data_IF_319870792591
#
_entry.id   IF_319870792591
#
_cell.length_a   1.000
_cell.length_b   1.000
_cell.length_c   1.000
_cell.angle_alpha   90.00
_cell.angle_beta   90.00
_cell.angle_gamma   90.00
#
_symmetry.space_group_name_H-M   'P 1'
#
loop_
_entity.id
_entity.type
_entity.pdbx_description
1 polymer ?
#
# COMPACT_ATOMS: atom_id res chain seq x y z
N UNK A 1 -12.38 -2.62 12.85
CA UNK A 1 -12.97 -1.96 14.18
C UNK A 1 -14.61 -2.54 14.35
N UNK A 2 -14.88 -3.45 15.59
CA UNK A 2 -15.89 -3.78 15.69
C UNK A 2 -16.32 -3.25 16.99
N UNK A 3 -18.00 -2.44 17.00
CA UNK A 3 -18.13 -2.38 18.10
C UNK A 3 -18.99 -3.55 19.02
N UNK A 4 -18.77 -3.71 20.09
CA UNK A 4 -19.69 -4.61 21.41
C UNK A 4 -20.64 -4.11 21.43
N UNK A 5 -21.62 -3.77 20.84
CA UNK A 5 -23.18 -3.21 21.25
C UNK A 5 -23.71 -3.80 22.71
N UNK A 6 -22.89 -4.91 23.33
CA UNK A 6 -23.34 -5.81 24.67
C UNK A 6 -22.60 -5.04 25.68
N UNK A 7 -21.45 -4.63 25.34
CA UNK A 7 -20.43 -3.57 26.00
C UNK A 7 -21.44 -2.69 26.79
N UNK A 8 -21.54 -1.82 25.33
CA UNK A 8 -22.18 -0.39 25.58
C UNK A 8 -23.57 -0.43 26.60
N UNK A 9 -24.19 -1.58 25.86
CA UNK A 9 -25.79 -1.82 26.60
C UNK A 9 -25.38 -1.96 27.80
N UNK A 10 -24.42 -2.81 28.39
CA UNK A 10 -23.99 -3.09 30.18
C UNK A 10 -23.46 -1.59 30.78
N UNK A 11 -22.30 -1.04 30.34
CA UNK A 11 -21.71 0.53 30.75
C UNK A 11 -23.32 1.19 30.79
N UNK A 12 -24.19 1.31 29.67
CA UNK A 12 -25.29 2.59 30.04
C UNK A 12 -26.19 1.91 31.39
N UNK A 13 -26.60 0.47 31.77
CA UNK A 13 -27.21 0.26 32.45
C UNK A 13 -26.68 0.28 33.96
N UNK A 14 -25.24 0.39 34.26
CA UNK A 14 -24.18 0.35 35.11
C UNK A 14 -24.46 2.04 35.60
N UNK A 15 -24.50 2.75 34.48
CA UNK A 15 -24.99 4.44 34.93
C UNK A 15 -26.09 4.51 35.26
N UNK A 16 -26.96 3.53 35.32
CA UNK A 16 -28.56 4.00 34.99
C UNK A 16 -29.21 4.73 33.87
N UNK A 17 -28.51 4.65 32.95
CA UNK A 17 -29.44 5.15 31.66
C UNK A 17 -29.96 4.98 31.16
N UNK A 18 -31.31 5.50 30.80
CA UNK A 18 -31.64 5.05 29.59
C UNK A 18 -31.11 5.42 27.97
N UNK A 19 -31.75 4.64 27.21
CA UNK A 19 -31.23 4.60 25.39
C UNK A 19 -31.59 6.11 25.11
N UNK A 20 -32.77 6.87 25.64
CA UNK A 20 -32.98 8.19 24.86
C UNK A 20 -32.21 8.99 26.07
N UNK A 21 -31.77 9.10 27.04
CA UNK A 21 -30.74 9.78 28.16
C UNK A 21 -29.07 9.68 27.33
N UNK A 22 -28.44 8.59 26.83
CA UNK A 22 -27.62 7.84 26.17
C UNK A 22 -27.50 8.77 25.06
N UNK A 23 -28.99 9.06 24.39
CA UNK A 23 -28.70 9.63 22.64
C UNK A 23 -28.77 10.81 22.91
N UNK A 24 -29.42 11.69 23.94
CA UNK A 24 -29.75 12.97 24.09
C UNK A 24 -28.14 13.61 23.41
N UNK A 25 -28.59 14.92 22.86
CA UNK A 25 -27.66 15.74 21.84
C UNK A 25 -26.37 15.26 21.29
N UNK A 26 -26.25 13.68 20.99
CA UNK A 26 -25.56 12.66 20.66
C UNK A 26 -25.64 12.57 19.16
N UNK A 27 -26.93 11.76 19.36
CA UNK A 27 -27.81 11.15 18.23
C UNK A 27 -29.23 10.83 18.44
N UNK A 28 -29.38 9.86 17.46
CA UNK A 28 -30.88 9.20 17.91
C UNK A 28 -30.72 8.24 18.62
N UNK A 29 -32.16 8.12 19.82
CA UNK A 29 -32.18 6.92 20.72
C UNK A 29 -32.44 5.55 19.69
N UNK A 30 -32.69 5.80 18.28
CA UNK A 30 -33.07 4.31 17.78
C UNK A 30 -31.31 4.12 16.94
N UNK A 31 -30.23 4.73 17.11
CA UNK A 31 -29.16 4.49 16.48
C UNK A 31 -28.27 3.68 17.81
N UNK A 32 -29.07 4.12 19.22
CA UNK A 32 -28.19 3.20 20.74
C UNK A 32 -28.84 2.21 20.62
N UNK A 33 -29.70 1.96 20.11
CA UNK A 33 -30.44 0.61 19.70
C UNK A 33 -30.03 -0.48 18.95
N UNK A 34 -29.62 0.26 17.65
CA UNK A 34 -28.97 -0.14 16.49
C UNK A 34 -27.58 -0.74 17.45
N UNK A 35 -26.92 -0.01 17.64
CA UNK A 35 -25.41 -0.16 18.39
C UNK A 35 -25.48 -1.38 19.82
N UNK A 36 -26.87 -1.11 20.30
CA UNK A 36 -26.47 -2.14 21.75
C UNK A 36 -26.68 -3.72 20.85
N UNK A 37 -28.08 -3.83 19.68
CA UNK A 37 -28.24 -5.14 19.66
C UNK A 37 -27.98 -5.52 18.30
N UNK A 38 -27.20 -4.36 17.58
CA UNK A 38 -26.94 -5.10 16.39
C UNK A 38 -25.48 -4.97 15.49
N UNK A 39 -24.35 -4.19 16.68
CA UNK A 39 -23.50 -3.64 16.79
C UNK A 39 -22.87 -2.82 15.68
N UNK A 40 -23.98 -1.96 15.34
CA UNK A 40 -24.13 -0.81 14.40
C UNK A 40 -22.65 0.04 14.31
N UNK A 41 -21.80 0.40 14.01
CA UNK A 41 -21.03 0.91 14.20
C UNK A 41 -21.01 2.34 13.87
N UNK A 42 -21.17 3.20 14.80
CA UNK A 42 -21.53 5.09 14.57
C UNK A 42 -20.20 5.33 13.96
N UNK A 43 -20.51 6.57 13.54
CA UNK A 43 -19.04 7.78 13.17
C UNK A 43 -18.20 8.03 14.64
N UNK A 44 -16.88 8.02 14.01
CA UNK A 44 -15.98 8.76 15.42
C UNK A 44 -16.37 9.58 16.33
N UNK A 45 -16.68 10.66 15.80
CA UNK A 45 -17.74 11.94 16.26
C UNK A 45 -18.50 11.27 17.74
N UNK A 46 -19.95 10.60 16.80
CA UNK A 46 -20.75 10.04 17.62
C UNK A 46 -20.34 9.07 18.68
N UNK A 47 -18.89 8.04 18.60
CA UNK A 47 -18.95 7.43 19.44
C UNK A 47 -17.77 7.96 20.17
N UNK A 48 -17.24 8.95 20.04
CA UNK A 48 -16.25 9.45 21.04
C UNK A 48 -17.53 9.67 22.25
N UNK A 49 -17.78 10.69 21.98
CA UNK A 49 -19.25 11.35 22.48
C UNK A 49 -20.19 10.51 23.05
N UNK A 50 -20.13 9.37 22.90
CA UNK A 50 -20.62 8.05 23.90
C UNK A 50 -20.26 7.34 24.69
N UNK A 51 -18.72 7.86 24.38
CA UNK A 51 -17.79 7.14 25.10
C UNK A 51 -17.77 8.01 26.59
N UNK A 52 -17.86 9.16 25.85
CA UNK A 52 -17.06 10.02 26.92
C UNK A 52 -18.37 10.02 28.16
N UNK A 53 -19.60 9.76 28.13
CA UNK A 53 -21.03 9.91 28.32
C UNK A 53 -20.88 8.55 29.43
N UNK A 54 -20.72 7.52 28.80
CA UNK A 54 -20.68 6.08 29.57
C UNK A 54 -18.95 6.01 30.45
N UNK A 55 -18.50 7.31 30.28
CA UNK A 55 -16.56 7.31 31.36
C UNK A 55 -16.18 5.96 30.58
N UNK A 56 -16.07 5.89 29.53
CA UNK A 56 -15.62 4.77 28.94
C UNK A 56 -14.33 5.09 28.05
N UNK A 57 -13.69 4.56 27.53
CA UNK A 57 -12.43 4.51 26.59
C UNK A 57 -12.96 3.96 25.28
N UNK A 58 -12.62 4.16 24.28
CA UNK A 58 -13.40 3.43 23.29
C UNK A 58 -12.68 2.13 22.82
N UNK A 59 -11.57 1.82 23.11
CA UNK A 59 -11.13 0.34 23.53
C UNK A 59 -12.10 -0.16 24.66
N UNK A 60 -12.70 0.21 25.56
CA UNK A 60 -13.42 -0.76 26.48
C UNK A 60 -14.74 -1.52 25.81
N UNK A 61 -15.10 -0.51 25.02
CA UNK A 61 -16.39 -0.39 23.88
C UNK A 61 -16.03 -0.96 22.33
N UNK A 62 -15.58 -0.66 21.78
CA UNK A 62 -14.52 -1.50 20.43
C UNK A 62 -13.33 -2.33 21.08
N UNK A 63 -13.87 -3.27 19.69
CA UNK A 63 -12.62 -4.19 19.76
C UNK A 63 -11.75 -3.29 18.02
N UNK A 64 -11.22 -3.07 17.84
CA UNK A 64 -10.02 -2.68 17.16
C UNK A 64 -10.02 -4.31 16.58
N UNK A 65 -10.70 -4.64 15.40
CA UNK A 65 -10.38 -6.02 14.88
C UNK A 65 -9.07 -6.20 14.77
N UNK A 66 -7.79 -6.87 15.39
CA UNK A 66 -6.50 -6.56 15.96
C UNK A 66 -5.96 -6.87 17.32
N UNK A 67 -6.88 -7.00 18.03
CA UNK A 67 -6.51 -7.24 19.04
C UNK A 67 -5.91 -9.06 19.49
N UNK A 68 -6.40 -9.93 18.48
CA UNK A 68 -5.47 -10.66 18.47
C UNK A 68 -4.30 -10.37 17.26
N UNK A 69 -3.33 -9.46 17.72
CA UNK A 69 -2.11 -8.72 16.40
C UNK A 69 -1.60 -9.68 16.37
N UNK A 70 -1.48 -11.18 15.55
CA UNK A 70 -0.77 -11.98 15.42
C UNK A 70 -0.44 -11.73 14.21
N UNK A 71 -1.70 -11.85 13.00
CA UNK A 71 -1.56 -11.29 11.50
C UNK A 71 -1.11 -10.35 11.00
N UNK A 72 -1.82 -9.28 11.21
CA UNK A 72 -1.13 -8.19 11.12
C UNK A 72 -0.30 -7.48 11.45
N UNK A 73 0.86 -7.76 12.77
CA UNK A 73 2.42 -7.59 12.80
C UNK A 73 2.90 -8.71 12.34
N UNK A 74 2.45 -9.47 12.18
CA UNK A 74 3.49 -10.41 11.13
C UNK A 74 2.96 -9.83 9.54
N UNK A 75 2.06 -9.43 9.13
CA UNK A 75 1.80 -8.86 7.60
C UNK A 75 3.10 -7.59 7.81
N UNK A 76 3.12 -7.01 8.87
CA UNK A 76 3.74 -5.87 8.97
C UNK A 76 5.14 -6.26 8.64
N UNK A 77 5.86 -7.36 9.55
CA UNK A 77 6.85 -7.94 9.43
C UNK A 77 7.41 -8.70 8.49
N UNK A 78 6.50 -8.91 7.34
CA UNK A 78 6.70 -9.60 6.24
C UNK A 78 6.75 -8.47 4.86
N UNK A 79 6.08 -7.56 5.14
CA UNK A 79 6.37 -6.54 4.70
C UNK A 79 7.62 -5.63 4.75
N UNK A 80 8.21 -5.52 5.91
CA UNK A 80 9.06 -4.94 6.31
C UNK A 80 10.49 -5.52 5.42
N UNK A 81 10.39 -7.19 5.27
CA UNK A 81 11.59 -7.78 4.89
C UNK A 81 11.37 -7.97 3.46
N UNK A 82 10.22 -7.39 3.01
CA UNK A 82 9.92 -7.21 1.25
C UNK A 82 10.59 -5.92 1.40
N UNK A 83 10.41 -5.14 1.89
CA UNK A 83 11.17 -3.72 1.82
C UNK A 83 12.44 -4.08 1.78
N UNK A 84 12.79 -4.70 2.35
CA UNK A 84 14.63 -5.37 2.89
C UNK A 84 14.87 -6.11 1.80
N UNK A 85 14.10 -6.38 0.66
CA UNK A 85 14.73 -7.27 -0.30
C UNK A 85 14.95 -8.60 0.13
N UNK A 86 14.10 -9.20 1.20
CA UNK A 86 14.93 -10.59 2.26
C UNK A 86 13.20 -11.29 1.79
N UNK A 87 13.05 -11.21 0.22
CA UNK A 87 11.41 -12.27 -0.50
C UNK A 87 11.47 -13.06 0.40
N UNK A 88 12.56 -14.50 0.42
CA UNK A 88 12.61 -15.83 0.87
C UNK A 88 12.62 -15.90 2.20
N UNK A 89 12.94 -15.11 2.87
CA UNK A 89 12.49 -15.28 4.29
C UNK A 89 10.92 -14.57 4.58
N UNK A 90 10.94 -13.74 4.13
CA UNK A 90 9.33 -12.88 3.90
C UNK A 90 8.41 -14.07 3.91
N UNK A 91 8.63 -14.66 2.83
CA UNK A 91 7.71 -15.64 1.90
C UNK A 91 7.89 -17.39 3.80
N UNK A 92 8.94 -17.39 3.74
CA UNK A 92 8.91 -18.76 4.93
C UNK A 92 8.53 -17.93 5.82
N UNK A 93 8.55 -17.52 6.94
CA UNK A 93 7.91 -16.66 7.95
C UNK A 93 6.80 -16.60 7.45
N UNK A 94 5.93 -16.23 6.40
CA UNK A 94 4.85 -16.24 5.88
C UNK A 94 3.59 -17.30 6.35
N UNK A 95 4.34 -18.16 5.37
CA UNK A 95 3.73 -19.96 5.19
C UNK A 95 3.94 -20.68 6.60
N UNK A 96 4.98 -20.22 7.80
CA UNK A 96 5.02 -20.97 8.25
C UNK A 96 3.92 -20.45 9.62
N UNK A 97 3.64 -19.51 9.41
CA UNK A 97 3.32 -18.80 10.61
C UNK A 97 1.68 -18.56 11.07
N UNK A 98 1.10 -18.81 9.24
CA UNK A 98 -0.04 -19.09 8.59
C UNK A 98 -0.74 -20.09 8.03
N UNK A 99 -1.81 -20.85 8.63
CA UNK A 99 -2.98 -21.94 7.45
C UNK A 99 -3.80 -21.03 6.93
N UNK A 100 -3.50 -21.12 5.78
CA UNK A 100 -4.42 -20.71 4.77
C UNK A 100 -6.11 -20.72 4.70
N UNK A 101 -6.09 -22.41 5.55
CA UNK A 101 -7.47 -22.75 6.05
C UNK A 101 -8.52 -22.36 7.10
N UNK A 102 -7.19 -21.60 7.84
CA UNK A 102 -7.83 -20.94 9.19
C UNK A 102 -7.98 -19.40 9.46
N UNK A 103 -7.91 -19.05 7.55
CA UNK A 103 -8.05 -17.13 7.82
C UNK A 103 -9.18 -17.51 7.43
N UNK A 104 -10.48 -16.53 8.69
CA UNK A 104 -11.73 -16.44 8.29
C UNK A 104 -12.17 -15.03 7.76
N UNK A 105 -11.19 -14.31 8.24
CA UNK A 105 -11.07 -12.83 7.93
C UNK A 105 -10.45 -12.86 5.95
N UNK A 106 -11.54 -12.10 5.18
CA UNK A 106 -11.37 -11.49 4.09
C UNK A 106 -10.09 -10.44 3.96
N UNK A 107 -10.05 -9.64 4.26
CA UNK A 107 -9.00 -8.74 4.35
C UNK A 107 -7.42 -9.36 4.47
N UNK A 108 -7.23 -10.47 5.74
CA UNK A 108 -6.14 -11.19 5.64
C UNK A 108 -5.77 -11.98 4.61
N UNK A 109 -6.76 -12.88 3.94
CA UNK A 109 -6.92 -13.70 3.04
C UNK A 109 -6.24 -12.89 1.58
N UNK A 110 -6.83 -12.12 1.48
CA UNK A 110 -6.51 -11.16 0.42
C UNK A 110 -4.71 -10.68 0.31
N UNK A 111 -4.26 -9.85 2.11
CA UNK A 111 -2.92 -9.79 2.44
C UNK A 111 -2.21 -10.94 2.11
N UNK A 112 -2.84 -12.32 2.65
CA UNK A 112 -1.61 -13.34 2.55
C UNK A 112 -1.47 -13.70 0.95
N UNK A 113 -3.02 -13.71 0.06
CA UNK A 113 -2.26 -13.97 -1.06
C UNK A 113 -1.20 -13.25 -2.32
N UNK A 114 -1.67 -11.47 -1.62
CA UNK A 114 -0.73 -10.90 -2.10
C UNK A 114 0.76 -10.92 -1.68
N UNK A 115 1.17 -11.38 -0.53
CA UNK A 115 2.38 -11.30 0.27
C UNK A 115 3.02 -12.71 -0.02
N UNK A 116 2.12 -14.00 -0.55
CA UNK A 116 2.82 -14.82 -0.96
C UNK A 116 2.89 -14.90 -2.48
N UNK A 117 2.25 -14.35 -3.32
CA UNK A 117 2.30 -14.29 -4.87
C UNK A 117 3.55 -13.32 -5.10
N UNK A 118 4.01 -12.25 -4.79
CA UNK A 118 4.68 -11.25 -4.51
C UNK A 118 6.01 -12.05 -4.25
N UNK A 119 6.18 -12.62 -3.17
CA UNK A 119 7.69 -13.35 -2.34
C UNK A 119 7.52 -14.44 -3.85
N UNK A 120 6.83 -15.29 -4.00
CA UNK A 120 7.15 -15.99 -5.08
C UNK A 120 7.13 -15.40 -6.38
N UNK A 121 6.86 -14.94 -6.68
CA UNK A 121 7.44 -13.72 -8.07
C UNK A 121 8.55 -13.73 -8.13
N UNK A 122 9.43 -12.55 -6.78
CA UNK A 122 10.40 -11.67 -7.21
C UNK A 122 11.12 -12.71 -6.32
N UNK A 123 11.17 -13.31 -4.97
CA UNK A 123 12.16 -14.24 -4.29
C UNK A 123 12.36 -14.99 -5.06
N UNK A 124 11.70 -16.34 -5.74
CA UNK A 124 11.75 -17.67 -6.27
C UNK A 124 11.63 -17.59 -8.16
N UNK A 125 11.20 -16.46 -8.57
CA UNK A 125 11.12 -16.57 -9.94
C UNK A 125 9.80 -17.33 -10.62
N UNK A 126 9.20 -17.89 -9.60
CA UNK A 126 8.09 -18.60 -9.83
C UNK A 126 6.71 -17.99 -9.99
N UNK A 127 6.58 -17.52 -11.40
CA UNK A 127 5.93 -16.54 -12.45
C UNK A 127 4.10 -17.37 -12.15
N UNK A 128 3.94 -18.98 -12.76
CA UNK A 128 2.90 -19.69 -12.85
C UNK A 128 2.20 -19.72 -11.27
N UNK A 129 3.09 -19.90 -10.28
CA UNK A 129 2.39 -20.00 -9.13
C UNK A 129 2.14 -18.28 -8.31
N UNK A 130 3.05 -17.35 -8.52
CA UNK A 130 2.67 -16.17 -8.28
C UNK A 130 1.18 -15.35 -8.86
N UNK A 131 0.97 -16.06 -10.25
CA UNK A 131 -0.29 -15.27 -10.92
C UNK A 131 -1.04 -15.97 -10.25
N UNK A 132 -0.87 -17.51 -9.99
CA UNK A 132 -2.05 -18.51 -9.43
C UNK A 132 -2.74 -17.68 -7.97
N UNK A 133 -1.80 -17.38 -7.13
CA UNK A 133 -1.94 -16.39 -5.81
C UNK A 133 -2.71 -15.10 -6.08
N UNK A 134 -2.36 -14.50 -7.39
CA UNK A 134 -3.33 -13.03 -7.76
C UNK A 134 -4.48 -13.54 -8.51
N UNK A 135 -4.29 -14.64 -8.64
CA UNK A 135 -6.14 -14.75 -9.33
C UNK A 135 -6.72 -15.59 -8.21
N UNK A 136 -5.63 -15.77 -7.11
CA UNK A 136 -7.17 -16.55 -6.00
C UNK A 136 -7.49 -14.80 -4.97
N UNK A 137 -6.65 -14.17 -4.94
CA UNK A 137 -7.27 -13.00 -4.59
C UNK A 137 -8.56 -12.19 -4.90
N UNK A 138 -8.22 -12.01 -6.50
CA UNK A 138 -9.13 -11.39 -7.54
C UNK A 138 -10.34 -11.97 -7.50
N UNK A 139 -10.60 -12.95 -7.35
CA UNK A 139 -11.99 -13.87 -7.18
C UNK A 139 -12.18 -14.00 -5.92
N UNK A 140 -11.68 -13.55 -4.72
CA UNK A 140 -11.97 -13.77 -3.11
C UNK A 140 -13.73 -13.08 -3.11
N UNK A 141 -13.72 -11.56 -3.92
CA UNK A 141 -15.19 -11.13 -3.83
C UNK A 141 -15.18 -10.55 -5.26
N UNK A 142 -16.20 -10.89 -5.50
CA UNK A 142 -17.27 -10.19 -6.69
C UNK A 142 -18.06 -9.14 -6.09
N UNK A 143 -17.82 -8.37 -5.19
CA UNK A 143 -19.25 -7.95 -4.44
C UNK A 143 -18.89 -7.04 -3.39
N UNK A 144 -17.91 -6.04 -3.51
CA UNK A 144 -17.94 -4.67 -2.79
C UNK A 144 -17.14 -3.65 -2.85
N UNK A 145 -17.00 -3.05 -3.62
CA UNK A 145 -16.23 -1.68 -3.42
C UNK A 145 -14.18 -2.25 -3.74
N UNK A 146 -13.49 -1.67 -4.96
CA UNK A 146 -12.23 -1.76 -4.85
C UNK A 146 -11.27 -1.31 -4.22
N UNK A 147 -10.96 -1.92 -2.88
CA UNK A 147 -9.54 -1.92 -2.08
C UNK A 147 -8.03 -1.58 -2.35
N UNK A 148 -7.40 -1.12 -1.99
CA UNK A 148 -5.85 -1.16 -2.43
C UNK A 148 -5.13 -2.54 -2.02
N UNK A 149 -5.74 -3.39 -1.79
CA UNK A 149 -5.37 -4.77 -1.90
C UNK A 149 -5.52 -5.05 -3.53
N UNK A 150 -6.39 -5.18 -3.64
CA UNK A 150 -6.89 -5.20 -5.62
C UNK A 150 -5.94 -4.60 -6.10
N UNK A 151 -5.38 -3.40 -6.06
CA UNK A 151 -5.00 -2.65 -6.54
C UNK A 151 -3.12 -2.97 -6.73
N UNK A 152 -2.82 -3.52 -5.47
CA UNK A 152 -1.43 -4.40 -4.78
C UNK A 152 -1.16 -5.40 -6.38
N UNK A 153 -2.30 -6.17 -6.40
CA UNK A 153 -2.40 -7.32 -7.12
C UNK A 153 -2.25 -7.34 -8.13
N UNK A 154 -3.38 -6.11 -9.04
CA UNK A 154 -3.51 -6.21 -10.29
C UNK A 154 -1.86 -5.38 -10.77
N UNK A 155 -1.33 -4.49 -9.84
CA UNK A 155 0.34 -3.92 -10.26
C UNK A 155 1.31 -5.01 -10.11
N UNK A 156 0.85 -6.15 -9.42
CA UNK A 156 2.28 -7.59 -9.38
C UNK A 156 1.75 -8.00 -10.61
N UNK A 157 1.05 -8.43 -10.64
CA UNK A 157 0.45 -9.14 -12.31
C UNK A 157 1.25 -8.03 -13.34
N UNK A 158 1.04 -6.76 -13.57
CA UNK A 158 1.95 -5.91 -14.29
C UNK A 158 3.52 -6.67 -14.20
N UNK A 159 3.88 -6.34 -13.58
CA UNK A 159 5.41 -6.68 -12.97
C UNK A 159 5.23 -8.39 -13.12
N UNK A 160 4.75 -9.31 -13.16
CA UNK A 160 4.83 -10.55 -13.51
C UNK A 160 4.95 -10.92 -14.78
N UNK A 161 4.04 -10.27 -15.68
CA UNK A 161 4.28 -10.21 -16.97
C UNK A 161 5.60 -9.46 -17.58
N UNK A 162 5.61 -8.39 -17.21
CA UNK A 162 6.89 -8.05 -17.40
C UNK A 162 8.19 -8.29 -17.40
N UNK A 163 8.24 -9.30 -16.39
CA UNK A 163 9.05 -10.27 -15.93
C UNK A 163 9.42 -11.51 -16.90
N UNK A 164 8.46 -11.46 -17.29
CA UNK A 164 7.99 -12.80 -18.92
C UNK A 164 8.30 -12.20 -20.15
N UNK A 165 8.32 -10.88 -20.26
CA UNK A 165 8.34 -10.13 -21.56
C UNK A 165 6.98 -10.26 -22.32
N UNK A 166 6.40 -9.90 -21.98
CA UNK A 166 5.16 -9.94 -22.62
C UNK A 166 4.27 -8.74 -21.94
N UNK A 167 5.04 -7.95 -23.00
CA UNK A 167 4.97 -6.27 -23.15
C UNK A 167 3.31 -6.09 -22.50
N UNK A 168 2.43 -6.77 -24.01
CA UNK A 168 0.84 -6.34 -24.11
C UNK A 168 0.07 -6.70 -22.94
N UNK A 169 0.49 -7.57 -22.41
CA UNK A 169 -0.34 -7.68 -20.60
C UNK A 169 0.08 -7.11 -19.70
N UNK A 170 1.82 -6.87 -19.55
CA UNK A 170 2.09 -6.22 -18.38
C UNK A 170 1.53 -4.59 -18.81
N UNK A 171 1.40 -4.10 -19.90
CA UNK A 171 0.94 -3.06 -20.02
C UNK A 171 -0.51 -2.71 -19.45
N UNK A 172 -1.77 -3.50 -19.78
CA UNK A 172 -2.93 -3.17 -19.49
C UNK A 172 -3.09 -3.89 -17.84
N UNK A 173 -2.05 -4.61 -17.38
CA UNK A 173 -2.32 -4.48 -15.88
C UNK A 173 -1.53 -3.77 -15.03
N UNK A 174 -0.11 -2.56 -15.50
CA UNK A 174 -0.06 -1.44 -15.35
C UNK A 174 -1.02 0.08 -15.83
N UNK A 175 -1.23 0.01 -16.55
CA UNK A 175 -2.67 0.96 -16.98
C UNK A 175 -4.02 1.05 -15.60
N UNK A 176 -4.64 -0.35 -15.57
CA UNK A 176 -5.68 -0.88 -14.95
C UNK A 176 -4.96 -0.32 -13.26
N UNK A 177 -3.74 -0.53 -12.88
CA UNK A 177 -3.26 -0.01 -11.28
C UNK A 177 -3.68 1.13 -10.94
N UNK A 178 -3.14 1.76 -12.64
CA UNK A 178 -2.98 3.22 -11.99
C UNK A 178 -4.53 4.18 -12.33
N UNK A 179 -5.44 3.80 -13.06
CA UNK A 179 -6.93 3.96 -13.15
C UNK A 179 -7.90 3.83 -11.90
N UNK A 180 -7.94 1.88 -11.03
CA UNK A 180 -7.85 1.42 -10.02
C UNK A 180 -7.60 2.56 -8.38
N UNK A 181 -6.18 3.52 -8.68
CA UNK A 181 -5.87 3.73 -7.49
C UNK A 181 -6.49 5.64 -7.65
N UNK A 182 -7.22 5.71 -9.20
CA UNK A 182 -8.29 6.93 -8.67
C UNK A 182 -9.37 6.95 -8.47
N UNK A 183 -9.85 5.58 -8.93
CA UNK A 183 -11.30 5.18 -8.64
C UNK A 183 -11.23 5.10 -6.84
N UNK A 184 -10.24 4.71 -6.31
CA UNK A 184 -9.87 4.51 -4.33
C UNK A 184 -10.58 5.55 -3.98
N UNK A 185 -11.61 6.08 -3.23
CA UNK A 185 -12.15 7.33 -1.92
C UNK A 185 -10.94 7.72 -1.36
N UNK A 186 -10.25 6.80 -0.51
CA UNK A 186 -8.98 6.76 0.00
C UNK A 186 -7.91 5.75 -0.11
N UNK A 187 -6.82 6.02 -0.05
CA UNK A 187 -5.68 5.56 0.42
C UNK A 187 -5.16 5.98 1.86
N UNK A 188 -4.81 5.35 2.91
CA UNK A 188 -5.02 4.87 4.11
C UNK A 188 -3.17 5.31 4.15
N UNK A 189 -3.01 6.28 5.22
CA UNK A 189 -1.59 5.99 5.54
C UNK A 189 -0.91 4.77 5.72
N UNK A 190 -0.84 3.85 5.75
CA UNK A 190 0.41 2.26 6.34
C UNK A 190 0.40 2.27 5.09
N UNK A 191 -0.83 2.58 4.12
CA UNK A 191 -0.26 2.28 2.35
C UNK A 191 0.65 3.16 1.63
N UNK A 192 0.77 4.35 2.20
CA UNK A 192 1.90 5.35 1.78
C UNK A 192 3.13 4.64 0.78
N UNK A 193 3.48 3.64 1.80
CA UNK A 193 5.35 3.46 0.76
C UNK A 193 4.84 2.30 -0.17
N UNK A 194 3.65 1.93 0.05
CA UNK A 194 3.57 0.74 -1.37
C UNK A 194 2.27 1.44 -2.27
N UNK A 195 1.86 2.72 -1.98
CA UNK A 195 1.48 3.91 -3.22
C UNK A 195 2.76 4.69 -3.89
N UNK A 196 3.45 4.39 -3.83
CA UNK A 196 4.67 5.26 -4.32
C UNK A 196 5.48 3.80 -5.06
N UNK A 197 5.37 3.22 -4.41
CA UNK A 197 6.31 1.47 -5.29
C UNK A 197 4.54 1.61 -6.23
N UNK A 198 3.86 1.22 -6.84
CA UNK A 198 3.24 1.36 -7.72
C UNK A 198 3.43 2.29 -8.81
N UNK A 199 3.55 3.96 -8.54
CA UNK A 199 4.07 4.46 -9.13
C UNK A 199 5.35 4.51 -9.81
N UNK A 200 5.86 4.33 -8.98
CA UNK A 200 7.44 3.45 -9.65
C UNK A 200 7.47 2.42 -10.10
N UNK A 201 7.16 1.34 -10.50
CA UNK A 201 6.78 0.11 -11.08
C UNK A 201 6.20 0.34 -12.48
N UNK A 202 4.84 1.38 -12.68
CA UNK A 202 4.17 1.99 -13.95
C UNK A 202 5.43 2.83 -14.55
N UNK A 203 6.08 3.62 -13.80
CA UNK A 203 6.85 4.84 -14.60
C UNK A 203 7.95 3.72 -15.22
N UNK A 204 8.81 2.96 -14.44
CA UNK A 204 10.10 1.99 -15.12
C UNK A 204 9.48 1.49 -16.26
N UNK A 205 8.02 0.75 -16.07
CA UNK A 205 7.66 -0.21 -17.34
C UNK A 205 7.55 0.87 -18.85
N UNK A 206 7.06 2.07 -18.12
CA UNK A 206 6.84 3.33 -19.45
C UNK A 206 7.86 3.57 -19.92
N UNK A 207 8.94 3.66 -18.83
CA UNK A 207 10.17 3.85 -19.41
C UNK A 207 10.96 2.88 -20.73
N UNK A 208 10.82 1.55 -20.02
CA UNK A 208 11.21 0.25 -20.74
C UNK A 208 10.81 0.38 -22.05
N UNK A 209 9.35 0.75 -22.32
CA UNK A 209 8.68 0.98 -23.64
C UNK A 209 9.23 1.90 -24.38
N UNK A 210 9.38 2.64 -23.81
CA UNK A 210 10.04 4.20 -24.68
C UNK A 210 8.75 5.16 -24.35
N UNK A 211 7.92 5.04 -23.50
CA UNK A 211 6.65 6.03 -23.17
C UNK A 211 7.03 7.06 -22.76
N UNK A 212 8.25 8.12 -22.60
CA UNK A 212 8.73 8.76 -21.70
C UNK A 212 8.15 9.24 -20.96
N UNK A 213 7.27 10.64 -21.82
CA UNK A 213 6.28 11.18 -21.02
C UNK A 213 5.43 10.58 -19.76
N UNK A 214 4.73 9.41 -20.19
CA UNK A 214 3.80 8.57 -19.17
C UNK A 214 5.09 8.23 -17.49
N UNK A 215 6.12 7.65 -18.02
CA UNK A 215 7.15 7.36 -17.58
C UNK A 215 7.51 9.04 -16.16
N UNK A 216 7.84 10.09 -16.84
CA UNK A 216 7.94 11.29 -16.12
C UNK A 216 6.77 11.66 -15.28
N UNK A 217 5.58 11.26 -15.71
CA UNK A 217 4.26 12.21 -14.85
C UNK A 217 4.39 11.29 -14.17
N UNK A 218 4.37 9.74 -13.89
CA UNK A 218 4.08 8.89 -12.90
C UNK A 218 5.36 9.03 -11.81
N UNK A 219 6.71 9.19 -12.64
CA UNK A 219 7.70 9.67 -11.19
C UNK A 219 7.63 11.05 -10.43
N UNK A 220 6.86 11.86 -11.37
CA UNK A 220 6.08 13.36 -10.45
C UNK A 220 5.03 13.24 -9.84
N UNK A 221 4.77 12.61 -9.48
CA UNK A 221 3.16 11.90 -8.88
C UNK A 221 4.26 11.81 -7.80
N UNK A 222 4.73 10.35 -7.77
CA UNK A 222 5.41 10.06 -6.48
C UNK A 222 6.42 11.25 -5.80
N UNK A 223 7.13 11.80 -6.59
CA UNK A 223 8.28 13.16 -6.15
C UNK A 223 7.13 14.18 -5.36
N UNK A 224 5.80 14.57 -5.93
CA UNK A 224 5.04 15.38 -5.63
C UNK A 224 4.33 14.79 -3.93
N UNK A 225 3.98 13.91 -3.95
CA UNK A 225 3.38 13.19 -2.72
C UNK A 225 4.60 12.90 -2.01
N UNK A 226 5.79 12.90 -2.32
CA UNK A 226 6.69 12.66 -1.20
C UNK A 226 6.83 13.94 0.08
N UNK A 227 7.04 14.91 -1.44
CA UNK A 227 7.75 16.77 -1.15
C UNK A 227 6.50 16.88 0.10
N UNK A 228 5.23 16.66 -0.62
CA UNK A 228 3.71 17.05 0.99
C UNK A 228 4.16 16.55 1.98
N UNK A 229 4.42 15.32 2.05
CA UNK A 229 4.76 14.13 3.07
C UNK A 229 5.80 14.83 3.71
N UNK A 230 6.71 15.16 3.54
CA UNK A 230 8.06 15.71 3.49
C UNK A 230 9.15 14.48 4.00
N UNK A 231 8.55 13.50 3.39
CA UNK A 231 9.61 11.82 3.29
C UNK A 231 10.80 12.08 2.19
N UNK A 232 11.78 10.96 2.46
CA UNK A 232 12.53 11.28 1.48
C UNK A 232 12.71 9.90 1.08
N UNK A 233 11.31 8.94 1.51
CA UNK A 233 11.95 7.27 1.14
C UNK A 233 11.29 7.31 -0.54
N UNK A 234 12.74 6.33 -1.00
CA UNK A 234 12.79 5.92 -2.46
C UNK A 234 13.21 7.27 -3.72
N UNK A 235 13.30 8.62 -3.06
CA UNK A 235 13.61 9.65 -4.18
C UNK A 235 14.77 9.50 -4.81
N UNK A 236 15.41 8.63 -4.77
CA UNK A 236 16.70 7.74 -5.21
C UNK A 236 15.82 7.46 -6.72
N UNK A 237 15.27 6.80 -6.58
CA UNK A 237 14.72 5.62 -7.44
C UNK A 237 13.66 6.91 -8.48
N UNK A 238 12.87 7.57 -7.88
CA UNK A 238 12.18 8.66 -8.59
C UNK A 238 12.76 9.27 -9.74
N UNK A 239 13.73 10.13 -8.88
CA UNK A 239 14.33 10.80 -9.33
C UNK A 239 15.46 10.54 -10.21
N UNK A 240 16.10 9.24 -10.42
CA UNK A 240 16.77 8.32 -11.30
C UNK A 240 15.87 7.80 -12.24
N UNK A 241 14.81 7.75 -12.57
CA UNK A 241 13.27 7.33 -13.36
C UNK A 241 13.26 8.48 -14.23
N UNK A 242 13.01 9.41 -13.34
CA UNK A 242 12.66 10.86 -14.05
C UNK A 242 13.64 11.34 -15.05
N UNK A 243 14.48 11.68 -14.17
CA UNK A 243 16.26 12.11 -15.06
C UNK A 243 16.47 11.14 -16.44
N UNK A 244 16.52 10.17 -16.02
CA UNK A 244 16.51 8.85 -17.48
C UNK A 244 15.39 9.15 -18.63
N UNK A 245 14.70 9.60 -18.10
CA UNK A 245 13.35 9.49 -18.93
C UNK A 245 13.62 10.66 -20.03
N UNK A 246 13.80 11.99 -18.96
CA UNK A 246 14.08 13.86 -19.38
C UNK A 246 15.39 13.27 -20.62
N UNK A 247 16.62 12.69 -19.82
CA UNK A 247 17.58 12.70 -20.90
C UNK A 247 16.99 11.82 -22.23
N UNK A 248 16.23 11.14 -22.56
CA UNK A 248 15.55 10.36 -23.45
C UNK A 248 14.85 11.11 -24.64
N UNK A 249 14.50 11.87 -23.66
CA UNK A 249 13.64 13.09 -24.81
C UNK A 249 14.59 13.60 -25.04
N UNK A 250 15.87 14.11 -25.11
CA UNK A 250 16.64 15.35 -25.24
C UNK A 250 16.62 16.23 -23.65
N UNK A 251 15.94 16.44 -23.08
CA UNK A 251 15.99 17.34 -22.11
C UNK A 251 17.24 17.23 -21.33
N UNK A 252 18.53 17.30 -21.79
CA UNK A 252 19.61 16.90 -20.80
C UNK A 252 19.90 17.87 -19.61
N UNK A 253 19.41 18.97 -19.53
CA UNK A 253 20.18 19.78 -18.33
C UNK A 253 19.37 19.69 -17.48
N UNK A 254 17.68 19.08 -17.25
CA UNK A 254 16.75 18.88 -16.46
C UNK A 254 17.42 17.45 -16.08
N UNK A 255 17.83 16.66 -16.86
CA UNK A 255 18.15 15.56 -16.33
C UNK A 255 19.52 15.36 -15.90
N UNK A 256 20.46 16.14 -16.10
CA UNK A 256 21.47 16.46 -14.95
C UNK A 256 20.97 16.79 -13.51
N UNK A 257 19.96 17.62 -13.44
CA UNK A 257 19.89 18.13 -11.82
C UNK A 257 18.89 16.85 -11.78
N UNK A 258 18.09 15.99 -11.97
CA UNK A 258 17.29 14.79 -11.03
C UNK A 258 18.59 13.41 -11.07
N UNK A 259 19.46 13.67 -12.23
CA UNK A 259 20.65 12.85 -11.64
C UNK A 259 21.83 13.22 -10.82
N UNK A 260 21.55 14.55 -10.42
CA UNK A 260 22.48 14.94 -8.77
C UNK A 260 21.72 14.92 -7.91
N UNK A 261 19.95 14.70 -7.75
CA UNK A 261 19.55 14.99 -6.60
C UNK A 261 19.40 13.38 -6.32
N UNK A 262 18.82 12.54 -7.45
CA UNK A 262 19.13 10.88 -7.59
C UNK A 262 20.43 10.65 -7.05
N UNK A 263 21.34 10.85 -7.21
CA UNK A 263 23.25 10.55 -6.67
C UNK A 263 23.35 10.97 -5.18
N UNK A 264 22.56 12.18 -5.15
CA UNK A 264 22.60 12.23 -3.50
C UNK A 264 21.82 11.36 -2.73
N UNK A 265 20.39 11.13 -3.07
CA UNK A 265 19.87 10.62 -2.24
C UNK A 265 20.05 8.89 -1.96
N UNK A 266 20.28 8.58 -3.09
CA UNK A 266 21.42 6.92 -3.45
C UNK A 266 22.37 6.71 -2.22
N UNK A 267 22.97 8.22 -2.16
CA UNK A 267 24.54 8.12 -1.30
C UNK A 267 23.97 7.65 0.16
N UNK A 268 22.62 8.87 0.23
CA UNK A 268 21.75 9.21 1.64
C UNK A 268 21.45 7.29 2.07
N UNK A 269 20.89 6.90 1.34
CA UNK A 269 20.01 5.48 1.35
C UNK A 269 21.17 4.45 1.42
N UNK A 270 22.25 4.72 0.57
CA UNK A 270 23.56 3.45 0.42
C UNK A 270 22.94 2.70 -0.29
N UNK A 271 21.94 2.93 -1.55
CA UNK A 271 21.88 2.32 -2.69
C UNK A 271 23.25 2.80 -3.92
N UNK A 272 23.91 1.78 -3.70
CA UNK A 272 25.18 1.71 -4.64
C UNK A 272 24.69 1.49 -6.36
N UNK A 273 23.53 0.87 -6.10
CA UNK A 273 22.81 0.06 -7.46
C UNK A 273 22.51 1.44 -8.70
N UNK A 274 21.96 1.98 -8.02
CA UNK A 274 21.57 4.00 -8.51
C UNK A 274 23.03 4.28 -8.95
N UNK A 275 23.89 4.56 -7.86
CA UNK A 275 24.72 5.05 -7.77
C UNK A 275 25.71 4.85 -9.20
N UNK A 276 25.91 3.70 -9.37
CA UNK A 276 26.82 2.86 -10.40
C UNK A 276 25.95 3.12 -11.82
N UNK A 277 24.82 3.08 -11.76
CA UNK A 277 24.05 3.22 -12.87
C UNK A 277 23.76 4.30 -13.15
N UNK A 278 24.06 5.89 -12.67
CA UNK A 278 24.10 7.53 -12.87
C UNK A 278 25.48 7.61 -13.38
N UNK A 279 26.14 7.32 -13.08
CA UNK A 279 27.92 6.95 -13.72
C UNK A 279 27.95 6.56 -14.46
N UNK A 280 27.31 5.49 -14.97
CA UNK A 280 27.85 5.03 -16.41
C UNK A 280 26.77 5.26 -17.66
N UNK A 281 25.53 6.54 -16.86
CA UNK A 281 24.70 7.25 -18.19
C UNK A 281 25.56 8.42 -18.13
N UNK A 282 26.30 8.72 -17.32
CA UNK A 282 26.95 10.09 -17.02
C UNK A 282 28.04 9.69 -18.41
N UNK A 283 28.65 8.94 -18.26
CA UNK A 283 29.49 8.38 -19.22
C UNK A 283 29.28 8.12 -20.65
N UNK A 284 28.38 7.33 -21.27
CA UNK A 284 27.63 7.18 -22.21
C UNK A 284 26.47 8.42 -22.58
N UNK A 285 26.09 9.28 -22.14
CA UNK A 285 25.60 10.01 -22.77
C UNK A 285 26.46 11.55 -22.74
N UNK A 286 27.28 11.16 -22.01
CA UNK A 286 28.36 12.54 -21.81
C UNK A 286 28.01 13.59 -21.29
N UNK A 287 27.52 13.48 -19.93
CA UNK A 287 27.00 14.41 -19.35
C UNK A 287 27.91 15.10 -18.41
N UNK A 288 27.43 16.57 -18.02
CA UNK A 288 28.32 16.83 -16.96
C UNK A 288 28.72 16.01 -15.58
N UNK A 289 30.13 15.44 -15.52
CA UNK A 289 30.47 14.86 -14.15
C UNK A 289 29.68 15.85 -13.03
N UNK A 290 29.17 15.18 -12.10
CA UNK A 290 29.10 16.02 -10.87
C UNK A 290 30.41 15.93 -10.04
N UNK A 291 30.75 16.80 -9.22
CA UNK A 291 32.02 16.61 -8.85
C UNK A 291 31.42 17.03 -7.07
N UNK A 292 31.63 16.06 -6.34
CA UNK A 292 31.41 15.72 -4.73
C UNK A 292 32.38 16.17 -4.23
#
# INVERSE_FOLDING_TARGET
MIILGDKVKKLRIEKKLTQSQLAEGICTQVTISKIENHNNIPTMNILSKICDRLGAEINDVCIVEGDSNTNYNLFKKVDTLCNQLQHKEAYDLLVSSINEDELDNIHDKKLYYYYVGITRLIGFNEFEEALHYFNLELILERSSNLDFVDVLVTNSIGIAYDSKNDIKKAKVYFDKSIDDIQELNKVEADNFTKLLKIYYNAAKFYSKIEIYDKAISLSDIGIDLLQKDKSYYMLDFLYYEKGFNLLKKGNKKEAEEFYFLAMACAIMNGNDNIVTGIKEDIKQYKLTPYKF
#
